data_IF_970025163804
#
_entry.id   IF_970025163804
#
_cell.length_a   1.000
_cell.length_b   1.000
_cell.length_c   1.000
_cell.angle_alpha   90.00
_cell.angle_beta   90.00
_cell.angle_gamma   90.00
#
_symmetry.space_group_name_H-M   'P 1'
#
loop_
_entity.id
_entity.type
_entity.pdbx_description
1 polymer ?
#
# COMPACT_ATOMS: atom_id res chain seq x y z
N UNK A 1 16.98 12.02 12.36
CA UNK A 1 17.11 10.43 12.58
C UNK A 1 17.48 9.58 13.41
N UNK A 2 16.07 9.59 14.35
CA UNK A 2 16.66 8.75 16.02
C UNK A 2 17.37 7.11 15.46
N UNK A 3 18.08 6.78 15.78
CA UNK A 3 18.48 5.10 16.16
C UNK A 3 17.55 4.61 15.59
N UNK A 4 18.58 4.15 14.21
CA UNK A 4 17.65 2.84 13.72
C UNK A 4 18.17 1.51 14.28
N UNK A 5 19.46 1.67 15.37
CA UNK A 5 19.88 0.67 15.58
C UNK A 5 19.61 -0.32 16.93
N UNK A 6 18.26 0.61 17.37
CA UNK A 6 17.47 -0.32 18.38
C UNK A 6 16.08 -0.85 17.73
N UNK A 7 15.89 -0.93 16.72
CA UNK A 7 14.67 -1.84 16.21
C UNK A 7 15.49 -3.06 15.44
N UNK A 8 16.42 -3.31 15.22
CA UNK A 8 17.10 -4.17 14.22
C UNK A 8 17.71 -5.79 15.15
N UNK A 9 17.05 -5.86 16.16
CA UNK A 9 17.93 -6.84 17.62
C UNK A 9 17.08 -8.15 16.97
N UNK A 10 15.74 -8.34 16.51
CA UNK A 10 14.73 -9.18 15.57
C UNK A 10 15.06 -9.56 13.87
N UNK A 11 16.08 -8.19 13.93
CA UNK A 11 15.50 -8.50 12.11
C UNK A 11 17.45 -9.13 11.61
N UNK A 12 18.11 -9.31 12.38
CA UNK A 12 19.20 -9.03 11.66
C UNK A 12 19.91 -10.55 10.85
N UNK A 13 18.97 -11.24 10.55
CA UNK A 13 18.87 -12.25 9.38
C UNK A 13 17.91 -11.45 8.42
N UNK A 14 16.89 -10.90 8.77
CA UNK A 14 16.65 -10.50 6.81
C UNK A 14 17.65 -9.06 6.42
N UNK A 15 18.39 -8.51 7.22
CA UNK A 15 19.34 -7.67 6.59
C UNK A 15 20.09 -8.11 6.06
N UNK A 16 20.69 -9.50 6.24
CA UNK A 16 21.17 -10.14 5.37
C UNK A 16 21.10 -10.78 4.37
N UNK A 17 19.39 -10.67 3.69
CA UNK A 17 19.19 -11.24 3.13
C UNK A 17 18.27 -10.11 2.13
N UNK A 18 18.02 -9.05 2.84
CA UNK A 18 17.49 -7.46 1.80
C UNK A 18 18.84 -6.57 2.39
N UNK A 19 19.36 -5.54 1.76
CA UNK A 19 20.26 -4.54 2.08
C UNK A 19 19.66 -3.82 2.55
N UNK A 20 19.93 -2.66 3.43
CA UNK A 20 19.77 -1.56 4.18
C UNK A 20 19.24 -0.78 3.41
N UNK A 21 20.27 -0.16 2.30
CA UNK A 21 19.91 0.74 1.33
C UNK A 21 18.25 0.19 0.68
N UNK A 22 17.78 -0.75 0.20
CA UNK A 22 16.46 -0.79 -0.24
C UNK A 22 15.68 -1.13 0.77
N UNK A 23 15.71 -1.04 2.27
CA UNK A 23 14.89 -0.72 3.26
C UNK A 23 14.71 0.55 3.57
N UNK A 24 15.73 1.78 3.36
CA UNK A 24 16.10 2.68 3.66
C UNK A 24 15.26 3.58 2.37
N UNK A 25 15.30 3.47 1.26
CA UNK A 25 15.45 3.83 0.23
C UNK A 25 13.61 3.70 -0.30
N UNK A 26 13.36 2.29 0.37
CA UNK A 26 11.41 2.11 0.27
C UNK A 26 11.09 2.72 1.41
N UNK A 27 11.24 3.12 2.72
CA UNK A 27 10.96 4.25 4.22
C UNK A 27 11.01 5.46 3.54
N UNK A 28 11.46 6.07 2.59
CA UNK A 28 12.17 7.32 2.29
C UNK A 28 10.62 7.65 1.08
N UNK A 29 10.75 6.51 0.26
CA UNK A 29 9.62 6.74 -1.07
C UNK A 29 7.90 6.45 -0.60
N UNK A 30 7.54 5.40 0.89
CA UNK A 30 6.20 5.39 1.63
C UNK A 30 6.33 6.68 2.10
N UNK A 31 7.44 7.29 3.25
CA UNK A 31 7.30 8.44 3.54
C UNK A 31 6.91 9.66 2.33
N UNK A 32 7.10 10.00 1.35
CA UNK A 32 7.29 11.24 0.53
C UNK A 32 6.02 11.18 0.22
N UNK A 33 5.41 9.36 0.22
CA UNK A 33 4.06 9.41 -0.95
C UNK A 33 3.26 9.29 0.03
N UNK A 34 3.00 9.60 1.46
CA UNK A 34 2.54 9.38 2.84
C UNK A 34 2.04 11.41 2.80
N UNK A 35 3.36 11.81 2.67
CA UNK A 35 3.27 13.26 3.14
C UNK A 35 2.75 13.82 1.76
N UNK A 36 2.90 13.56 0.52
CA UNK A 36 2.34 14.30 -0.66
C UNK A 36 0.48 13.70 -0.18
N UNK A 37 0.24 12.67 -0.31
CA UNK A 37 -1.11 12.79 0.36
C UNK A 37 -1.49 13.03 1.14
N UNK A 38 -1.40 13.75 2.44
CA UNK A 38 -1.52 14.56 3.26
C UNK A 38 -1.19 15.70 3.17
N UNK A 39 -0.56 16.19 2.43
CA UNK A 39 -0.56 17.89 1.64
C UNK A 39 -1.43 17.83 0.72
N UNK A 40 -1.96 17.15 -0.32
CA UNK A 40 -2.51 17.16 -1.43
C UNK A 40 -3.83 16.97 -0.78
N UNK A 41 -4.54 16.76 0.37
CA UNK A 41 -5.91 16.69 0.59
C UNK A 41 -5.82 17.78 1.61
N UNK A 42 -4.63 18.33 2.09
CA UNK A 42 -5.09 19.58 3.26
C UNK A 42 -4.80 19.11 4.44
N UNK A 43 -4.11 18.26 5.57
CA UNK A 43 -4.18 17.29 6.45
C UNK A 43 -3.21 17.37 7.42
N UNK A 44 -2.35 18.40 6.62
CA UNK A 44 -0.62 18.81 7.74
C UNK A 44 -1.55 18.97 9.13
N UNK A 45 -2.55 20.01 9.41
CA UNK A 45 -2.86 20.17 11.03
C UNK A 45 -3.54 19.03 11.91
N UNK A 46 -4.13 17.63 11.22
CA UNK A 46 -4.63 17.07 11.16
C UNK A 46 -3.87 15.27 11.65
N UNK A 47 -3.11 15.30 10.61
CA UNK A 47 -2.72 14.09 10.59
C UNK A 47 -0.94 14.08 10.41
N UNK A 48 -0.91 12.95 10.71
CA UNK A 48 1.35 12.87 10.76
C UNK A 48 1.74 11.48 10.20
N UNK A 49 3.08 11.46 9.60
CA UNK A 49 3.93 9.86 9.42
C UNK A 49 4.15 9.67 10.97
N UNK A 50 3.24 8.60 11.56
CA UNK A 50 4.19 7.69 12.50
C UNK A 50 5.37 6.90 12.41
N UNK A 51 6.92 7.47 11.95
CA UNK A 51 8.10 6.98 12.06
C UNK A 51 8.04 5.47 12.42
N UNK A 52 8.15 4.93 13.13
CA UNK A 52 8.20 3.89 13.77
C UNK A 52 6.98 3.11 13.75
N UNK A 53 5.73 3.19 13.29
CA UNK A 53 4.68 2.77 12.86
C UNK A 53 5.09 2.30 11.04
N UNK A 54 5.66 2.90 10.46
CA UNK A 54 5.85 3.24 8.96
C UNK A 54 7.19 1.93 9.06
N UNK A 55 8.54 2.37 10.09
CA UNK A 55 9.51 1.15 10.25
C UNK A 55 9.04 -0.44 10.03
N UNK A 56 8.24 -0.62 11.16
CA UNK A 56 7.63 -1.97 11.45
C UNK A 56 6.78 -2.22 10.41
N UNK A 57 5.80 -1.72 9.79
CA UNK A 57 5.30 -1.84 8.62
C UNK A 57 6.19 -2.70 7.27
N UNK A 58 6.92 -1.90 7.08
CA UNK A 58 7.98 -1.99 5.98
C UNK A 58 9.15 -2.99 6.31
N UNK A 59 9.34 -3.55 7.22
CA UNK A 59 10.10 -4.94 8.27
C UNK A 59 9.46 -5.90 8.27
N UNK A 60 8.22 -5.48 8.32
CA UNK A 60 6.99 -7.16 8.61
C UNK A 60 6.94 -7.32 7.13
N UNK A 61 6.79 -6.40 5.89
CA UNK A 61 6.71 -6.70 4.55
C UNK A 61 7.97 -7.16 3.95
N UNK A 62 8.63 -7.15 4.87
CA UNK A 62 10.37 -7.21 3.73
C UNK A 62 10.77 -8.83 4.52
N UNK A 63 9.62 -8.86 5.57
CA UNK A 63 9.92 -10.47 6.31
C UNK A 63 9.16 -11.37 5.37
N UNK A 64 7.61 -10.75 5.31
CA UNK A 64 7.34 -11.92 4.61
C UNK A 64 7.36 -12.32 3.28
N UNK A 65 7.81 -11.15 2.63
CA UNK A 65 8.14 -11.31 1.20
C UNK A 65 9.25 -12.38 1.20
N UNK A 66 10.48 -12.23 2.42
CA UNK A 66 11.53 -13.15 2.30
C UNK A 66 10.95 -14.21 2.62
N UNK A 67 10.33 -14.54 3.61
CA UNK A 67 10.03 -16.25 4.07
C UNK A 67 9.24 -16.83 2.62
N UNK A 68 8.49 -16.03 2.12
CA UNK A 68 7.42 -16.64 0.45
C UNK A 68 8.78 -16.82 -0.34
N UNK A 69 9.89 -16.14 -0.75
CA UNK A 69 10.52 -16.51 -1.60
C UNK A 69 11.47 -17.91 -0.74
N UNK A 70 11.79 -17.80 0.20
CA UNK A 70 12.51 -18.91 0.39
C UNK A 70 11.53 -20.07 0.45
N UNK A 71 10.39 -20.10 0.63
CA UNK A 71 9.42 -21.20 0.64
C UNK A 71 9.31 -21.76 -0.68
N UNK A 72 9.01 -20.56 -1.79
CA UNK A 72 8.63 -20.94 -3.05
C UNK A 72 9.78 -21.33 -3.77
N UNK A 73 11.85 -21.16 -3.95
CA UNK A 73 13.06 -21.23 -3.92
C UNK A 73 12.54 -19.99 -5.16
N UNK A 74 12.04 -19.23 -5.33
CA UNK A 74 12.34 -17.92 -6.17
C UNK A 74 13.08 -16.90 -5.32
N UNK A 75 13.88 -16.27 -6.24
CA UNK A 75 14.75 -15.03 -6.29
C UNK A 75 13.63 -13.20 -6.38
N UNK A 76 13.06 -13.53 -7.64
CA UNK A 76 12.49 -12.74 -7.68
C UNK A 76 10.94 -12.54 -7.57
N UNK A 77 10.29 -12.08 -7.26
CA UNK A 77 8.67 -11.65 -6.97
C UNK A 77 8.16 -10.38 -7.92
N UNK A 78 6.77 -11.11 -8.44
CA UNK A 78 6.30 -10.34 -9.25
C UNK A 78 5.69 -9.06 -8.50
N UNK A 79 5.48 -7.61 -9.08
CA UNK A 79 5.08 -6.05 -8.79
C UNK A 79 3.24 -6.30 -7.85
N UNK A 80 2.73 -7.19 -8.43
CA UNK A 80 1.09 -7.35 -7.77
C UNK A 80 1.59 -7.58 -6.62
N UNK A 81 2.10 -9.03 -6.43
CA UNK A 81 2.21 -9.43 -4.95
C UNK A 81 3.20 -8.52 -3.69
N UNK A 82 4.18 -7.77 -4.29
CA UNK A 82 5.23 -6.82 -3.62
C UNK A 82 3.80 -5.78 -3.53
N UNK A 83 2.97 -5.03 -3.86
CA UNK A 83 1.95 -4.41 -3.67
C UNK A 83 1.19 -4.69 -2.93
N UNK A 84 0.54 -5.80 -3.29
CA UNK A 84 -0.68 -6.44 -2.10
C UNK A 84 0.29 -6.87 -0.50
N UNK A 85 1.38 -7.39 -0.54
CA UNK A 85 1.94 -7.69 0.41
C UNK A 85 2.64 -5.90 1.62
N UNK A 86 3.02 -5.39 0.63
CA UNK A 86 3.08 -3.77 1.42
C UNK A 86 1.98 -3.34 1.55
N UNK A 87 0.72 -3.29 0.32
CA UNK A 87 -0.33 -2.78 1.05
C UNK A 87 -1.18 -3.67 2.65
N UNK A 88 -0.95 -4.78 2.47
CA UNK A 88 -1.56 -5.53 3.73
C UNK A 88 -0.42 -4.77 4.96
N UNK A 89 1.11 -5.00 5.03
CA UNK A 89 1.41 -4.13 6.33
C UNK A 89 1.46 -2.83 6.90
N UNK A 90 0.81 -2.16 5.70
CA UNK A 90 0.15 -0.61 5.54
C UNK A 90 -0.83 -0.76 6.71
N UNK A 91 -1.81 -1.44 5.79
CA UNK A 91 -2.94 -1.60 6.49
C UNK A 91 -2.87 -1.70 7.85
N UNK A 92 -2.15 -2.84 8.30
CA UNK A 92 -1.87 -3.67 9.94
C UNK A 92 -1.31 -2.64 10.76
N UNK A 93 -0.08 -2.11 10.20
CA UNK A 93 0.33 -0.93 11.30
C UNK A 93 -0.24 0.46 11.57
N UNK A 94 -0.88 0.70 10.10
CA UNK A 94 -1.53 2.11 10.04
C UNK A 94 -0.61 3.71 10.68
N UNK A 95 0.75 3.76 9.93
CA UNK A 95 1.26 4.30 9.87
C UNK A 95 0.75 6.22 9.64
N UNK A 96 -0.29 5.93 9.34
CA UNK A 96 -0.64 7.89 9.18
C UNK A 96 -1.78 7.59 10.69
N UNK A 97 -1.58 9.05 10.89
CA UNK A 97 -2.03 9.09 12.49
C UNK A 97 -2.58 10.45 12.88
N UNK A 98 -3.80 10.38 13.40
CA UNK A 98 -4.99 11.55 13.95
C UNK A 98 -3.95 12.37 14.83
N UNK A 99 -3.41 13.72 15.18
CA UNK A 99 -3.14 14.75 16.71
C UNK A 99 -3.95 14.95 17.34
N UNK A 100 -5.28 14.64 16.38
CA UNK A 100 -6.62 15.11 17.31
C UNK A 100 -7.66 14.14 17.53
N UNK A 101 -8.67 14.10 18.25
CA UNK A 101 -10.14 13.84 17.80
C UNK A 101 -10.56 14.21 16.51
N UNK A 102 -11.22 14.17 15.71
CA UNK A 102 -12.24 14.65 14.31
C UNK A 102 -13.17 14.49 15.02
N UNK A 103 -13.89 15.88 15.04
CA UNK A 103 -15.35 15.59 14.48
C UNK A 103 -16.36 15.20 13.90
N UNK A 104 -16.16 14.53 12.09
CA UNK A 104 -16.54 14.05 11.56
C UNK A 104 -15.59 12.79 11.05
N UNK A 105 -16.41 11.73 10.67
CA UNK A 105 -15.25 10.47 10.52
C UNK A 105 -15.20 10.38 9.29
N UNK A 106 -14.76 11.53 8.29
CA UNK A 106 -14.29 11.20 6.64
C UNK A 106 -12.93 11.13 6.96
N UNK A 107 -12.02 11.49 7.91
CA UNK A 107 -10.68 10.94 7.80
C UNK A 107 -10.20 9.62 9.08
N UNK A 108 -11.39 9.63 9.43
CA UNK A 108 -11.07 8.31 10.87
C UNK A 108 -10.73 7.26 10.27
N UNK A 109 -10.52 7.01 8.67
CA UNK A 109 -9.79 5.64 8.04
C UNK A 109 -8.79 6.46 6.69
N UNK A 110 -8.03 7.44 7.72
CA UNK A 110 -6.86 7.99 6.26
C UNK A 110 -5.88 6.95 6.14
N UNK A 111 -5.48 5.48 6.51
CA UNK A 111 -4.68 4.78 5.82
C UNK A 111 -5.70 4.09 4.55
N UNK A 112 -6.68 3.65 5.13
CA UNK A 112 -7.59 3.03 4.32
C UNK A 112 -7.90 3.93 2.85
N UNK A 113 -7.65 5.68 2.76
CA UNK A 113 -7.77 6.03 1.82
C UNK A 113 -6.67 6.53 1.06
N UNK A 114 -5.40 6.42 2.02
CA UNK A 114 -4.13 6.80 1.69
C UNK A 114 -3.90 5.72 0.50
N UNK A 115 -4.25 3.93 0.77
CA UNK A 115 -4.28 2.88 0.73
C UNK A 115 -4.82 2.22 -0.53
N UNK A 116 -6.11 3.13 -0.66
CA UNK A 116 -7.47 3.29 -2.30
C UNK A 116 -6.57 3.85 -3.24
N UNK A 117 -5.89 5.44 -2.79
CA UNK A 117 -5.38 6.15 -3.85
C UNK A 117 -3.90 5.26 -4.28
N UNK A 118 -3.38 4.74 -3.85
CA UNK A 118 -1.94 4.03 -3.97
C UNK A 118 -2.41 2.78 -4.85
N UNK A 119 -3.43 1.85 -4.08
CA UNK A 119 -3.85 0.70 -5.36
C UNK A 119 -4.66 1.28 -6.51
N UNK A 120 -5.42 2.44 -6.84
CA UNK A 120 -5.58 3.03 -7.43
C UNK A 120 -5.15 3.72 -9.02
N UNK A 121 -3.92 4.22 -8.27
CA UNK A 121 -2.40 4.07 -9.15
C UNK A 121 -2.00 3.15 -9.62
N UNK A 122 -1.61 2.26 -9.12
CA UNK A 122 -1.01 0.85 -9.32
C UNK A 122 -1.98 -0.12 -10.45
N UNK A 123 -3.02 0.16 -10.38
CA UNK A 123 -4.29 -0.72 -11.08
C UNK A 123 -3.99 0.22 -12.64
N UNK A 124 -4.21 1.19 -12.51
CA UNK A 124 -4.12 2.25 -13.86
C UNK A 124 -2.88 2.37 -14.18
N UNK A 125 -1.93 2.08 -13.89
CA UNK A 125 -0.79 2.40 -14.28
C UNK A 125 -0.32 3.75 -15.25
N UNK A 126 -0.20 3.08 -16.69
CA UNK A 126 0.17 4.20 -17.76
C UNK A 126 -1.63 4.73 -18.08
N UNK A 127 -2.51 3.74 -17.58
CA UNK A 127 -4.26 4.73 -18.48
C UNK A 127 -4.85 5.48 -17.32
N UNK A 128 -3.78 6.17 -16.07
CA UNK A 128 -4.40 6.83 -15.06
C UNK A 128 -4.59 7.75 -15.73
N UNK A 129 -4.72 8.44 -17.10
CA UNK A 129 -5.16 10.00 -18.16
C UNK A 129 -6.67 9.42 -18.76
N UNK A 130 -6.74 8.02 -18.99
CA UNK A 130 -7.48 7.25 -20.08
C UNK A 130 -9.02 7.91 -19.99
N UNK A 131 -9.28 8.66 -20.93
CA UNK A 131 -10.76 9.27 -21.13
C UNK A 131 -11.39 8.40 -20.51
N UNK A 132 -12.46 8.30 -19.78
CA UNK A 132 -13.48 7.09 -19.48
C UNK A 132 -13.99 7.48 -19.75
N UNK A 133 -15.48 6.98 -20.32
CA UNK A 133 -17.09 7.15 -20.98
C UNK A 133 -17.66 6.99 -19.34
N UNK A 134 -18.95 8.07 -19.42
CA UNK A 134 -19.80 8.08 -18.15
C UNK A 134 -20.23 6.68 -17.41
N UNK A 135 -20.31 5.58 -18.32
CA UNK A 135 -20.70 4.40 -17.70
C UNK A 135 -19.07 3.87 -16.85
N UNK A 136 -18.41 3.60 -17.81
CA UNK A 136 -16.56 3.11 -17.38
C UNK A 136 -16.37 3.85 -16.03
N UNK A 137 -16.57 5.47 -15.92
CA UNK A 137 -16.03 6.07 -14.76
C UNK A 137 -16.97 5.56 -13.84
N UNK A 138 -18.68 5.53 -13.93
CA UNK A 138 -19.21 4.65 -12.63
C UNK A 138 -19.10 3.28 -12.06
N UNK A 139 -18.68 2.70 -13.06
CA UNK A 139 -18.20 0.90 -13.14
C UNK A 139 -17.35 1.30 -11.96
N UNK A 140 -15.99 1.91 -12.52
CA UNK A 140 -14.71 1.78 -11.86
C UNK A 140 -15.13 2.82 -10.39
N UNK A 141 -15.99 3.89 -10.62
CA UNK A 141 -16.04 4.25 -9.02
C UNK A 141 -16.53 3.52 -7.88
N UNK A 142 -17.77 2.37 -8.39
CA UNK A 142 -18.35 1.25 -7.21
C UNK A 142 -17.70 0.21 -7.25
N UNK A 143 -16.13 0.14 -7.96
CA UNK A 143 -15.63 -0.98 -7.87
C UNK A 143 -14.59 0.09 -6.31
N UNK A 144 -14.25 0.97 -7.08
CA UNK A 144 -12.83 1.80 -5.63
C UNK A 144 -14.12 2.16 -4.38
N UNK A 145 -15.07 2.12 -4.66
CA UNK A 145 -16.10 2.44 -3.23
C UNK A 145 -16.48 0.97 -2.36
N UNK A 146 -16.12 -0.24 -3.31
CA UNK A 146 -16.10 -1.37 -2.57
C UNK A 146 -14.78 -1.58 -2.10
N UNK A 147 -14.31 -1.84 -2.68
CA UNK A 147 -12.25 -1.46 -2.17
C UNK A 147 -12.23 -0.44 -0.71
N UNK A 148 -12.53 0.39 -1.01
CA UNK A 148 -12.66 1.37 0.20
C UNK A 148 -13.37 0.84 1.15
N UNK A 149 -14.64 0.03 1.15
CA UNK A 149 -15.34 -0.50 2.27
C UNK A 149 -14.87 -2.26 2.75
N UNK A 150 -14.06 -2.24 1.84
CA UNK A 150 -13.27 -3.86 1.95
C UNK A 150 -11.88 -3.78 3.11
N UNK A 151 -11.07 -2.85 2.33
CA UNK A 151 -10.10 -2.26 3.44
C UNK A 151 -10.27 -1.80 4.85
N UNK A 152 -11.24 -1.03 4.77
CA UNK A 152 -12.11 -0.83 6.02
C UNK A 152 -12.90 -1.64 6.94
N UNK A 153 -13.46 -2.65 6.49
CA UNK A 153 -14.13 -3.31 7.86
C UNK A 153 -14.12 -4.74 7.13
N UNK A 154 -13.45 -5.41 6.54
CA UNK A 154 -13.10 -6.55 6.20
C UNK A 154 -12.26 -7.28 6.62
N UNK A 155 -11.80 -8.62 6.22
CA UNK A 155 -10.36 -9.49 6.74
C UNK A 155 -9.80 -9.70 6.13
N UNK A 156 -8.69 -8.35 5.52
CA UNK A 156 -7.79 -8.21 4.86
C UNK A 156 -6.79 -9.48 4.92
N UNK A 157 -6.50 -10.03 3.79
CA UNK A 157 -4.92 -10.80 3.97
C UNK A 157 -4.06 -10.59 2.68
N UNK A 158 -3.01 -11.00 2.44
CA UNK A 158 -2.27 -9.75 1.37
C UNK A 158 -2.68 -10.85 -0.02
N UNK A 159 -3.22 -12.11 0.20
CA UNK A 159 -3.39 -13.01 -0.42
C UNK A 159 -4.60 -12.34 -1.61
N UNK A 160 -5.74 -12.36 -0.64
CA UNK A 160 -7.02 -11.69 -0.98
C UNK A 160 -6.61 -10.00 -1.97
N UNK A 161 -5.81 -9.25 -1.39
CA UNK A 161 -5.27 -8.30 -2.37
C UNK A 161 -4.83 -8.62 -3.54
N UNK A 162 -3.57 -9.23 -3.46
CA UNK A 162 -3.08 -10.11 -5.08
C UNK A 162 -3.73 -10.78 -5.47
N UNK A 163 -5.08 -11.26 -5.01
CA UNK A 163 -6.19 -11.66 -5.95
C UNK A 163 -6.57 -10.61 -7.17
N UNK A 164 -7.29 -10.08 -6.25
CA UNK A 164 -8.14 -8.89 -6.60
C UNK A 164 -7.05 -8.04 -7.56
N UNK A 165 -5.84 -7.63 -7.01
CA UNK A 165 -5.09 -6.84 -8.48
C UNK A 165 -4.75 -7.54 -9.90
N UNK A 166 -4.88 -9.21 -9.45
CA UNK A 166 -4.57 -9.89 -10.85
C UNK A 166 -6.33 -10.06 -11.11
N UNK A 167 -7.09 -10.22 -10.66
CA UNK A 167 -8.50 -10.02 -11.28
C UNK A 167 -8.97 -9.02 -11.84
N UNK A 168 -8.47 -7.33 -11.57
CA UNK A 168 -8.65 -6.59 -12.47
C UNK A 168 -7.92 -6.16 -13.58
N UNK A 169 -6.09 -6.66 -13.45
CA UNK A 169 -5.56 -7.07 -14.72
C UNK A 169 -6.00 -7.80 -15.31
N UNK A 170 -6.33 -9.18 -15.29
CA UNK A 170 -7.00 -9.57 -16.01
C UNK A 170 -8.02 -9.47 -16.92
N UNK A 171 -9.10 -8.75 -16.02
CA UNK A 171 -9.95 -7.33 -16.59
C UNK A 171 -9.92 -6.52 -17.64
N UNK A 172 -8.78 -5.76 -17.54
CA UNK A 172 -8.35 -4.92 -18.49
C UNK A 172 -7.81 -5.62 -19.70
N UNK A 173 -7.27 -6.61 -19.31
CA UNK A 173 -6.82 -7.62 -20.84
C UNK A 173 -7.82 -7.66 -21.63
N UNK A 174 -8.74 -8.29 -20.79
CA UNK A 174 -10.18 -8.99 -21.88
C UNK A 174 -10.99 -8.17 -22.51
N UNK A 175 -10.49 -6.55 -22.00
CA UNK A 175 -11.40 -5.23 -21.99
C UNK A 175 -10.79 -4.54 -23.41
N UNK A 176 -9.56 -4.99 -23.47
CA UNK A 176 -8.50 -4.33 -25.15
C UNK A 176 -8.88 -5.32 -25.85
N UNK A 177 -9.74 -4.19 -26.75
CA UNK A 177 -10.29 -4.85 -27.97
C UNK A 177 -8.80 -5.35 -29.03
N UNK A 178 -8.49 -6.35 -29.01
CA UNK A 178 -8.02 -6.89 -30.47
C UNK A 178 -8.18 -6.16 -31.57
N UNK A 179 -7.24 -5.13 -32.14
CA UNK A 179 -7.17 -4.77 -32.82
C UNK A 179 -6.20 -5.40 -33.72
#
# INVERSE_FOLDING_TARGET
>A
MRNIENIYTDYGELMGKVSEEVVENRLKQLYMEMDTFIKSNKLEDKVFVHQMALNHAVMDYFSDIQRLKDYQGITHINDVKIKAYETFWLLKRRPLQLKEQLEDDKWLHVNEKFLLARLAAFMLREDINMPLTKQKKESFTKYLDTLYYYLKFRKTDAQAIELMLLAFEAGMEVSKKNI
#
